data_IF_772918630398
#
_entry.id   IF_772918630398
#
_cell.length_a   1.000
_cell.length_b   1.000
_cell.length_c   1.000
_cell.angle_alpha   90.00
_cell.angle_beta   90.00
_cell.angle_gamma   90.00
#
_symmetry.space_group_name_H-M   'P 1'
#
loop_
_entity.id
_entity.type
_entity.pdbx_description
1 polymer ?
#
# COMPACT_ATOMS: atom_id res chain seq x y z
N UNK A 1 19.12 2.54 -4.39
CA UNK A 1 17.75 1.75 -4.18
C UNK A 1 17.96 0.95 -3.53
N UNK A 2 16.92 0.92 -2.22
CA UNK A 2 17.75 0.04 -0.83
C UNK A 2 15.90 -0.23 -0.74
N UNK A 3 15.69 -1.23 0.17
CA UNK A 3 14.46 -1.88 1.00
C UNK A 3 14.98 -1.92 2.64
N UNK A 4 14.14 -1.31 2.98
CA UNK A 4 14.06 -0.96 4.22
C UNK A 4 12.48 -1.23 5.11
N UNK A 5 12.75 -1.42 6.58
CA UNK A 5 12.08 -1.02 7.13
C UNK A 5 11.01 0.20 7.32
N UNK A 6 9.84 0.35 7.07
CA UNK A 6 9.11 1.40 7.57
C UNK A 6 9.18 2.39 8.67
N UNK A 7 9.34 3.56 8.84
CA UNK A 7 9.10 4.59 9.56
C UNK A 7 7.89 5.15 9.85
N UNK A 8 7.93 5.89 10.89
CA UNK A 8 6.62 6.71 10.54
C UNK A 8 6.58 7.92 9.95
N UNK A 9 7.85 8.51 9.94
CA UNK A 9 8.26 9.90 8.58
C UNK A 9 7.96 9.37 7.19
N UNK A 10 8.02 8.36 6.65
CA UNK A 10 7.66 7.55 5.39
C UNK A 10 6.10 7.91 5.08
N UNK A 11 5.13 7.85 6.29
CA UNK A 11 3.55 7.52 5.73
C UNK A 11 2.93 8.93 4.98
N UNK A 12 3.50 10.26 4.65
CA UNK A 12 3.33 11.23 4.08
C UNK A 12 3.48 10.61 2.57
N UNK A 13 4.74 9.84 2.08
CA UNK A 13 4.88 9.65 0.98
C UNK A 13 4.01 8.58 0.57
N UNK A 14 3.97 7.92 1.25
CA UNK A 14 3.43 6.45 0.93
C UNK A 14 1.38 7.26 0.60
N UNK A 15 1.15 8.00 1.46
CA UNK A 15 0.04 8.61 1.05
C UNK A 15 -0.45 9.24 -0.27
N UNK A 16 1.13 10.04 -0.97
CA UNK A 16 1.28 10.54 -2.32
C UNK A 16 1.20 10.03 -3.08
N UNK A 17 1.90 8.66 -2.87
CA UNK A 17 2.03 7.39 -4.19
C UNK A 17 0.13 6.71 -3.78
N UNK A 18 0.29 6.68 -3.04
CA UNK A 18 -1.64 5.91 -3.07
C UNK A 18 -2.62 6.85 -3.47
N UNK A 19 -2.32 8.08 -3.31
CA UNK A 19 -2.94 9.07 -4.03
C UNK A 19 -2.85 9.02 -5.74
N UNK A 20 -1.36 8.97 -6.20
CA UNK A 20 -1.03 9.61 -7.23
C UNK A 20 -1.34 7.91 -8.18
N UNK A 21 -1.94 6.69 -7.56
CA UNK A 21 -2.01 5.28 -7.92
C UNK A 21 -3.84 5.48 -8.62
N UNK A 22 -4.53 6.43 -7.82
CA UNK A 22 -6.02 6.39 -7.80
C UNK A 22 -6.79 5.26 -7.76
N UNK A 23 -6.28 4.56 -6.92
CA UNK A 23 -7.26 3.47 -6.54
C UNK A 23 -8.40 3.93 -5.59
N UNK A 24 -9.56 3.24 -5.73
CA UNK A 24 -10.80 3.15 -4.86
C UNK A 24 -10.72 2.75 -3.51
N UNK A 25 -10.19 2.04 -3.15
CA UNK A 25 -9.95 1.60 -1.63
C UNK A 25 -9.00 2.75 -1.05
N UNK A 26 -9.07 2.81 0.05
CA UNK A 26 -8.64 3.39 1.07
C UNK A 26 -7.10 3.27 1.61
N UNK A 27 -6.17 4.00 1.47
CA UNK A 27 -4.82 3.45 2.47
C UNK A 27 -4.86 2.94 3.59
N UNK A 28 -4.41 1.75 4.10
CA UNK A 28 -4.43 1.21 5.83
C UNK A 28 -4.21 1.85 6.59
N UNK A 29 -4.39 1.75 7.52
CA UNK A 29 -3.94 1.90 8.77
C UNK A 29 -2.93 0.94 8.92
N UNK A 30 -1.24 2.19 8.86
CA UNK A 30 -0.20 1.34 8.97
C UNK A 30 0.12 1.08 10.40
N UNK A 31 -0.77 1.91 11.45
CA UNK A 31 -0.23 1.59 12.95
C UNK A 31 -0.91 0.20 13.23
N UNK A 32 -1.85 -0.52 12.56
CA UNK A 32 -2.25 -1.47 12.65
C UNK A 32 -1.82 -2.66 13.04
N UNK A 33 -1.97 -3.56 14.38
CA UNK A 33 -0.74 -4.64 14.84
C UNK A 33 -0.73 -5.60 13.86
N UNK A 34 -1.82 -6.11 13.02
CA UNK A 34 -1.72 -6.86 12.32
C UNK A 34 -0.68 -6.44 11.06
N UNK A 35 -0.33 -5.64 10.85
CA UNK A 35 0.64 -5.45 9.84
C UNK A 35 1.86 -6.04 10.48
N UNK A 36 2.14 -7.63 9.66
CA UNK A 36 3.50 -7.75 10.23
C UNK A 36 4.43 -7.37 9.51
N UNK A 37 4.63 -6.99 8.06
CA UNK A 37 5.56 -6.55 7.00
C UNK A 37 4.84 -4.96 7.06
N UNK A 38 6.01 -4.05 6.86
CA UNK A 38 6.00 -2.94 6.34
C UNK A 38 7.56 -2.42 5.92
N UNK A 39 7.37 -2.65 4.29
CA UNK A 39 8.82 -2.57 3.93
C UNK A 39 8.81 -1.00 3.13
N UNK A 40 9.70 -0.12 2.89
CA UNK A 40 9.04 0.90 1.71
C UNK A 40 10.47 0.09 0.84
N UNK A 41 10.37 1.04 -0.46
CA UNK A 41 11.57 0.73 -1.63
C UNK A 41 11.85 2.14 -1.42
N UNK A 42 13.05 2.76 -1.01
CA UNK A 42 14.14 4.10 -1.35
C UNK A 42 14.89 4.06 -2.27
N UNK A 43 14.99 5.09 -2.27
CA UNK A 43 16.06 5.88 -3.38
C UNK A 43 17.06 6.83 -3.01
N UNK A 44 18.41 6.45 -2.44
CA UNK A 44 19.25 7.91 -2.46
C UNK A 44 18.98 8.56 -3.26
N UNK A 45 18.68 10.04 -3.45
CA UNK A 45 19.39 11.00 -4.02
C UNK A 45 20.88 10.96 -4.33
N UNK A 46 21.08 10.68 -5.17
CA UNK A 46 22.93 10.54 -5.31
C UNK A 46 22.72 12.06 -5.96
N UNK A 47 24.26 12.30 -5.35
CA UNK A 47 24.64 14.04 -6.17
C UNK A 47 24.42 13.79 -7.53
N UNK A 48 23.91 14.06 -7.83
CA UNK A 48 23.63 14.17 -9.03
C UNK A 48 24.81 14.90 -9.97
N UNK A 49 25.58 14.58 -10.06
CA UNK A 49 26.85 15.65 -10.87
C UNK A 49 27.28 16.53 -10.78
N UNK A 50 28.36 16.88 -10.13
CA UNK A 50 28.88 18.17 -9.96
C UNK A 50 30.52 18.04 -10.97
N UNK A 51 30.19 17.06 -11.17
CA UNK A 51 31.22 16.84 -12.51
C UNK A 51 30.90 17.00 -14.33
N UNK A 52 30.36 18.27 -14.06
CA UNK A 52 30.03 18.84 -15.86
C UNK A 52 30.19 20.13 -15.26
N UNK A 53 30.79 20.91 -14.62
CA UNK A 53 30.54 22.57 -14.39
C UNK A 53 32.07 23.20 -15.00
N UNK A 54 33.08 22.12 -15.71
CA UNK A 54 34.26 22.41 -16.60
C UNK A 54 33.85 22.40 -18.12
N UNK A 55 33.95 23.27 -18.77
CA UNK A 55 33.89 22.88 -20.16
C UNK A 55 32.37 23.60 -20.92
N UNK A 56 31.87 24.54 -21.09
CA UNK A 56 31.03 24.83 -22.17
C UNK A 56 30.77 26.76 -21.75
N UNK A 57 31.65 27.44 -22.05
CA UNK A 57 31.66 28.61 -22.82
C UNK A 57 30.48 28.80 -23.71
N UNK A 58 29.95 29.41 -23.91
CA UNK A 58 28.78 29.92 -24.91
C UNK A 58 27.56 30.44 -24.78
N UNK A 59 27.04 31.48 -25.21
CA UNK A 59 25.86 32.59 -24.84
C UNK A 59 24.77 31.94 -25.53
N UNK A 60 23.82 33.01 -24.84
CA UNK A 60 22.51 32.68 -24.36
C UNK A 60 21.29 32.24 -25.98
N UNK A 61 20.78 31.54 -25.11
CA UNK A 61 19.00 31.74 -26.02
C UNK A 61 18.09 31.73 -25.19
N UNK A 62 17.18 32.88 -24.75
CA UNK A 62 16.05 32.62 -23.81
C UNK A 62 15.01 31.97 -24.68
N UNK A 63 14.43 31.15 -23.77
CA UNK A 63 13.32 30.27 -24.12
C UNK A 63 12.08 30.70 -23.01
N UNK A 64 11.02 30.75 -23.53
CA UNK A 64 9.97 31.24 -22.16
C UNK A 64 9.45 30.04 -21.31
N UNK A 65 9.63 30.70 -20.34
CA UNK A 65 8.67 30.13 -18.89
C UNK A 65 7.53 29.74 -19.17
N UNK A 66 7.19 28.56 -18.91
CA UNK A 66 5.83 27.63 -18.32
C UNK A 66 5.84 26.10 -18.71
N UNK A 67 6.80 25.20 -18.54
CA UNK A 67 6.33 23.69 -18.26
C UNK A 67 6.13 24.12 -16.94
N UNK A 68 5.68 23.48 -16.09
CA UNK A 68 5.37 23.11 -14.75
C UNK A 68 5.34 21.17 -15.09
N UNK A 69 7.00 21.06 -15.40
CA UNK A 69 7.15 19.86 -15.55
C UNK A 69 7.41 19.91 -13.45
N UNK A 70 5.85 19.58 -13.01
CA UNK A 70 5.63 19.20 -11.94
C UNK A 70 5.83 17.51 -11.85
N UNK A 71 6.88 16.57 -12.20
CA UNK A 71 7.46 15.89 -12.40
C UNK A 71 6.96 15.66 -10.55
N UNK A 72 6.03 14.33 -10.25
CA UNK A 72 6.25 14.30 -8.98
C UNK A 72 7.40 13.90 -7.91
N UNK A 73 8.21 15.14 -7.00
CA UNK A 73 9.00 15.37 -6.65
C UNK A 73 8.56 14.38 -5.20
N UNK A 74 8.50 13.00 -5.35
CA UNK A 74 8.32 12.09 -4.01
C UNK A 74 8.98 12.61 -3.24
N UNK A 75 8.36 12.84 -1.69
CA UNK A 75 8.47 13.28 -0.80
C UNK A 75 10.37 12.65 0.39
N UNK A 76 10.99 13.38 -0.20
CA UNK A 76 12.52 13.01 0.16
C UNK A 76 12.17 12.75 2.46
N UNK A 77 12.69 11.80 2.81
CA UNK A 77 12.68 11.52 4.28
C UNK A 77 14.27 11.28 4.34
N UNK A 78 14.82 11.94 5.56
CA UNK A 78 16.29 11.49 5.90
C UNK A 78 17.39 11.22 3.95
N UNK A 79 17.50 11.62 3.51
CA UNK A 79 17.77 11.69 2.09
C UNK A 79 17.91 10.89 1.23
N UNK A 80 16.64 10.16 1.65
CA UNK A 80 16.09 9.29 0.71
C UNK A 80 14.91 9.60 0.14
N UNK A 81 14.44 9.24 -1.26
CA UNK A 81 12.93 9.35 -1.91
C UNK A 81 12.52 7.89 -1.89
N UNK A 82 11.30 7.78 -0.96
CA UNK A 82 10.11 6.51 -1.09
C UNK A 82 9.44 6.45 -2.48
N UNK A 83 9.47 5.35 -3.12
CA UNK A 83 9.42 4.91 -4.13
C UNK A 83 8.33 4.13 -4.32
N UNK A 84 7.85 3.13 -3.10
CA UNK A 84 6.92 2.49 -3.22
C UNK A 84 7.00 1.51 -1.69
N UNK A 85 6.09 0.39 -1.59
CA UNK A 85 5.86 0.03 -0.15
C UNK A 85 5.60 -1.92 -0.63
N UNK A 86 5.54 -2.65 0.02
CA UNK A 86 4.97 -3.94 0.50
C UNK A 86 4.54 -4.11 1.47
N UNK A 87 3.56 -4.24 2.11
CA UNK A 87 2.27 -4.63 3.41
C UNK A 87 2.12 -5.47 3.22
N UNK A 88 2.23 -6.55 4.97
CA UNK A 88 1.26 -7.41 5.25
C UNK A 88 0.60 -7.57 6.19
N UNK A 89 -0.69 -8.06 5.91
CA UNK A 89 -1.39 -8.10 7.35
C UNK A 89 -1.76 -9.19 7.70
N UNK A 90 -1.82 -9.54 8.68
CA UNK A 90 -2.55 -11.18 9.24
C UNK A 90 -3.89 -10.89 8.86
N UNK A 91 -4.48 -11.76 8.07
CA UNK A 91 -5.82 -11.66 8.16
C UNK A 91 -6.14 -13.62 8.91
N UNK A 92 -7.59 -13.83 8.77
CA UNK A 92 -8.12 -15.62 9.47
C UNK A 92 -8.63 -16.38 7.47
N UNK A 93 -8.52 -17.24 7.59
CA UNK A 93 -9.63 -17.74 6.49
C UNK A 93 -10.31 -18.68 6.70
N UNK A 94 -11.55 -18.36 6.59
CA UNK A 94 -12.88 -19.05 6.54
C UNK A 94 -13.38 -19.94 5.87
N UNK A 95 -13.39 -21.01 6.07
CA UNK A 95 -13.92 -22.58 5.11
C UNK A 95 -15.11 -22.78 5.46
N UNK A 96 -16.17 -22.46 4.48
CA UNK A 96 -17.94 -22.80 5.11
C UNK A 96 -17.54 -24.09 3.88
N UNK A 97 -17.79 -25.02 4.87
CA UNK A 97 -17.91 -26.37 3.46
C UNK A 97 -19.90 -26.79 4.07
N UNK A 98 -20.47 -27.03 3.22
CA UNK A 98 -22.13 -27.76 3.25
C UNK A 98 -22.20 -29.02 2.57
N UNK A 99 -22.73 -29.94 3.09
CA UNK A 99 -23.21 -31.10 2.12
C UNK A 99 -24.21 -31.21 1.25
N UNK A 100 -23.80 -31.16 -0.18
CA UNK A 100 -24.43 -30.77 -1.05
C UNK A 100 -26.06 -31.52 -1.18
N UNK A 101 -26.06 -32.58 -0.61
CA UNK A 101 -27.34 -33.73 -0.48
C UNK A 101 -28.09 -33.28 0.79
N UNK A 102 -27.40 -32.58 1.69
CA UNK A 102 -28.98 -32.25 2.91
C UNK A 102 -29.52 -30.76 2.37
N UNK A 103 -31.19 -31.13 2.19
CA UNK A 103 -32.02 -29.66 2.40
C UNK A 103 -31.94 -29.74 0.55
N UNK A 104 -33.12 -28.92 0.63
CA UNK A 104 -33.41 -28.03 -0.61
C UNK A 104 -32.51 -26.86 -0.83
N UNK A 105 -32.16 -26.64 -2.07
CA UNK A 105 -30.96 -25.07 -2.75
C UNK A 105 -31.61 -24.18 -1.68
N UNK A 106 -32.68 -23.72 -1.46
CA UNK A 106 -32.89 -22.61 -0.73
C UNK A 106 -32.35 -22.59 0.64
N UNK A 107 -33.05 -24.09 1.44
CA UNK A 107 -32.50 -24.33 2.66
C UNK A 107 -30.78 -24.35 3.23
N UNK A 108 -30.09 -24.89 1.91
CA UNK A 108 -28.67 -24.51 1.97
C UNK A 108 -27.96 -23.53 1.82
N UNK A 109 -28.50 -22.78 0.80
CA UNK A 109 -28.38 -21.24 1.27
C UNK A 109 -28.65 -20.18 3.17
N UNK A 110 -29.64 -20.64 3.18
CA UNK A 110 -29.62 -20.21 4.58
C UNK A 110 -28.96 -20.78 5.58
N UNK A 111 -28.43 -21.90 5.55
CA UNK A 111 -27.03 -22.55 6.34
C UNK A 111 -26.37 -22.10 5.35
N UNK A 112 -25.82 -21.76 4.68
CA UNK A 112 -24.34 -20.82 4.49
C UNK A 112 -24.37 -19.48 5.14
N UNK A 113 -25.43 -18.80 4.85
CA UNK A 113 -25.64 -17.42 6.01
C UNK A 113 -25.23 -17.56 7.22
N UNK A 114 -25.79 -18.79 8.10
CA UNK A 114 -25.93 -18.61 9.08
C UNK A 114 -24.52 -18.94 9.60
N UNK A 115 -23.80 -19.91 8.93
CA UNK A 115 -22.52 -20.06 8.92
C UNK A 115 -21.67 -19.43 8.53
N UNK A 116 -21.93 -18.54 7.60
CA UNK A 116 -20.73 -17.41 7.55
C UNK A 116 -20.97 -15.94 8.90
N UNK A 117 -22.23 -15.87 9.05
CA UNK A 117 -22.48 -15.03 10.56
C UNK A 117 -21.60 -15.36 11.84
N UNK A 118 -22.07 -17.35 12.05
CA UNK A 118 -21.77 -17.45 12.83
C UNK A 118 -20.06 -17.42 13.17
N UNK A 119 -19.33 -18.03 11.88
CA UNK A 119 -18.21 -17.40 11.66
C UNK A 119 -17.16 -15.68 11.89
N UNK A 120 -18.22 -14.86 10.91
CA UNK A 120 -17.60 -13.87 11.56
C UNK A 120 -18.06 -13.21 13.01
N UNK A 121 -19.02 -13.73 13.86
CA UNK A 121 -18.89 -13.40 15.25
C UNK A 121 -18.09 -14.18 15.98
N UNK A 122 -17.44 -15.35 15.64
CA UNK A 122 -16.48 -16.36 16.17
C UNK A 122 -15.33 -14.89 16.30
N UNK A 123 -14.54 -14.99 14.70
CA UNK A 123 -13.64 -14.23 14.64
C UNK A 123 -13.47 -13.03 15.54
N UNK A 124 -14.66 -12.39 15.80
CA UNK A 124 -14.71 -11.14 16.37
C UNK A 124 -14.34 -11.58 17.74
N UNK A 125 -14.95 -12.71 18.52
CA UNK A 125 -14.83 -12.65 19.61
C UNK A 125 -13.19 -13.14 20.13
N UNK A 126 -12.64 -13.47 18.98
CA UNK A 126 -11.31 -14.33 19.15
C UNK A 126 -10.27 -12.69 18.78
N UNK A 127 -11.12 -11.84 18.53
CA UNK A 127 -10.35 -10.86 17.88
C UNK A 127 -9.22 -10.67 16.83
N UNK A 128 -10.26 -11.13 15.92
CA UNK A 128 -9.74 -11.35 14.40
C UNK A 128 -10.37 -10.32 13.94
N UNK A 129 -9.74 -9.42 13.32
CA UNK A 129 -9.92 -7.92 12.70
C UNK A 129 -10.66 -8.12 11.46
N UNK A 130 -10.00 -9.40 10.66
CA UNK A 130 -10.02 -9.34 9.07
C UNK A 130 -10.31 -10.73 9.06
N UNK A 131 -10.96 -11.29 8.05
CA UNK A 131 -11.62 -12.57 7.56
C UNK A 131 -11.75 -12.47 6.67
N UNK A 132 -11.20 -13.42 5.33
CA UNK A 132 -11.98 -13.65 4.17
C UNK A 132 -12.31 -14.79 4.23
N UNK A 133 -13.61 -15.25 3.45
CA UNK A 133 -14.50 -16.17 3.05
C UNK A 133 -14.10 -16.67 1.85
N UNK A 134 -13.72 -17.73 1.56
CA UNK A 134 -13.48 -18.35 0.04
C UNK A 134 -14.79 -19.02 -0.24
#
# INVERSE_FOLDING_TARGET
>A
MSVREYFPGDLQALREIHAAQGFSYPLPDLDNPLFVTRLVLAEREGSAGEEERSLRCGPQKARPSGRDDSVGGGRIVGGERIVGAALLRLTAEAYLLLDPRSGTPRERWERILALASAAEADAWRRGLADVHAW
#
